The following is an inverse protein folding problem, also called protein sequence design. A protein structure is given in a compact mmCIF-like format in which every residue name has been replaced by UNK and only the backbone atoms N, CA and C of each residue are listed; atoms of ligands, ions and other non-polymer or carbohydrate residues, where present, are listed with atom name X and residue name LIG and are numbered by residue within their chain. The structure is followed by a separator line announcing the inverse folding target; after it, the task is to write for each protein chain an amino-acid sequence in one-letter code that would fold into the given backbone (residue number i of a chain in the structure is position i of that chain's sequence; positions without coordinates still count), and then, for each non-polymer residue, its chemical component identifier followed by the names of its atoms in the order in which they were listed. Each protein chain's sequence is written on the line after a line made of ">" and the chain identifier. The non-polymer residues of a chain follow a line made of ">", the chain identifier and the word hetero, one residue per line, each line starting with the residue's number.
data_IF_982345237108
#
_entry.id   IF_982345237108
#
_cell.length_a   1.000
_cell.length_b   1.000
_cell.length_c   1.000
_cell.angle_alpha   90.00
_cell.angle_beta   90.00
_cell.angle_gamma   90.00
#
_symmetry.space_group_name_H-M   'P 1'
#
loop_
_entity.id
_entity.type
_entity.pdbx_description
1 polymer ?
#
# COMPACT_ATOMS: atom_id res chain seq x y z
N UNK A 1 11.79 -1.79 -26.72
CA UNK A 1 12.34 -0.69 -26.18
C UNK A 1 12.16 -0.50 -24.66
N UNK A 2 13.23 -1.96 -23.56
CA UNK A 2 13.52 -1.38 -22.31
C UNK A 2 15.56 -1.92 -23.29
N UNK A 3 15.42 -2.17 -23.96
CA UNK A 3 17.23 -2.53 -23.95
C UNK A 3 18.16 -1.27 -24.20
N UNK A 4 17.32 0.33 -24.45
CA UNK A 4 18.23 0.93 -24.44
C UNK A 4 19.04 1.81 -23.58
N UNK A 5 18.97 0.95 -22.33
CA UNK A 5 20.18 1.45 -20.79
C UNK A 5 19.88 2.48 -20.53
N UNK A 6 18.65 3.14 -20.84
CA UNK A 6 18.70 4.96 -20.66
C UNK A 6 17.50 4.70 -19.35
N UNK A 7 17.33 4.05 -18.62
CA UNK A 7 16.33 3.92 -16.98
C UNK A 7 17.38 3.01 -16.14
N UNK A 8 17.59 3.88 -14.79
CA UNK A 8 17.54 3.65 -13.44
C UNK A 8 16.29 2.39 -12.80
N UNK A 9 17.30 1.56 -13.18
CA UNK A 9 16.23 0.22 -12.46
C UNK A 9 15.32 0.24 -10.78
N UNK A 10 16.04 1.40 -10.67
CA UNK A 10 15.08 2.39 -8.84
C UNK A 10 13.76 3.08 -9.73
N UNK A 11 13.60 3.46 -11.01
CA UNK A 11 12.34 4.19 -10.94
C UNK A 11 11.19 3.35 -11.73
N UNK A 12 11.35 2.12 -11.98
CA UNK A 12 10.30 1.09 -12.61
C UNK A 12 10.12 -0.09 -12.01
N UNK A 13 8.78 -0.07 -11.85
CA UNK A 13 8.29 -1.66 -11.51
C UNK A 13 7.06 -2.34 -12.26
N UNK A 14 7.11 -3.50 -12.18
CA UNK A 14 5.84 -4.64 -13.53
C UNK A 14 5.29 -4.55 -12.01
N UNK A 15 4.36 -4.57 -12.69
CA UNK A 15 2.64 -5.25 -11.77
C UNK A 15 2.09 -6.19 -12.74
N UNK A 16 1.56 -7.26 -12.21
CA UNK A 16 1.13 -8.14 -12.99
C UNK A 16 -0.61 -8.62 -12.55
N UNK A 17 -1.45 -7.65 -12.87
CA UNK A 17 -2.93 -7.83 -12.24
C UNK A 17 -3.11 -6.39 -11.86
N UNK A 18 -4.63 -6.36 -11.17
CA UNK A 18 -5.41 -5.33 -10.77
C UNK A 18 -6.19 -5.74 -9.91
N UNK A 19 -6.58 -5.05 -8.71
CA UNK A 19 -7.58 -5.07 -7.93
C UNK A 19 -8.51 -4.37 -8.65
N UNK A 20 -9.58 -4.21 -8.77
CA UNK A 20 -10.73 -4.56 -9.04
C UNK A 20 -11.92 -4.27 -7.89
N UNK A 21 -12.85 -3.40 -7.91
CA UNK A 21 -14.16 -3.46 -7.40
C UNK A 21 -15.59 -3.45 -8.23
N UNK A 22 -16.68 -3.80 -7.37
CA UNK A 22 -18.03 -4.04 -8.12
C UNK A 22 -18.60 -2.56 -8.31
N UNK A 23 -19.54 -2.68 -8.63
CA UNK A 23 -20.20 -1.56 -8.71
C UNK A 23 -20.80 -0.71 -6.67
N UNK A 24 -20.60 -0.17 -6.60
CA UNK A 24 -20.54 0.78 -5.18
C UNK A 24 -19.78 -0.05 -4.16
N UNK A 25 -19.34 -0.98 -4.25
CA UNK A 25 -18.22 -1.86 -3.44
C UNK A 25 -17.31 -1.25 -2.55
N UNK A 26 -16.61 -0.41 -3.19
CA UNK A 26 -15.48 0.76 -2.76
C UNK A 26 -16.40 1.15 -1.65
N UNK A 27 -17.21 2.32 -2.09
CA UNK A 27 -17.71 3.17 -1.08
C UNK A 27 -18.33 2.31 0.10
N UNK A 28 -19.16 1.18 0.08
CA UNK A 28 -19.29 0.62 1.29
C UNK A 28 -18.48 0.15 1.84
N UNK A 29 -17.24 -0.55 1.36
CA UNK A 29 -16.17 -0.87 2.45
C UNK A 29 -15.31 0.50 2.87
N UNK A 30 -15.32 1.68 2.41
CA UNK A 30 -15.33 3.15 2.88
C UNK A 30 -16.01 3.34 3.91
N UNK A 31 -17.16 2.86 3.87
CA UNK A 31 -18.36 3.52 4.75
C UNK A 31 -17.87 2.33 6.14
N UNK A 32 -17.62 1.16 5.83
CA UNK A 32 -17.61 0.31 7.03
C UNK A 32 -16.14 0.28 7.53
N UNK A 33 -15.41 1.50 6.88
CA UNK A 33 -13.75 1.78 7.91
C UNK A 33 -13.01 0.09 7.43
N UNK A 34 -13.09 -0.18 6.32
CA UNK A 34 -12.54 -1.20 5.93
C UNK A 34 -10.93 -1.39 5.08
N UNK A 35 -10.98 0.23 4.92
CA UNK A 35 -9.79 0.52 4.12
C UNK A 35 -9.18 2.16 5.28
N UNK A 36 -8.01 2.21 5.45
CA UNK A 36 -7.56 3.24 5.30
C UNK A 36 -6.87 3.95 4.64
N UNK A 37 -6.84 5.32 4.13
CA UNK A 37 -6.02 5.78 3.02
C UNK A 37 -4.97 7.39 3.50
N UNK A 38 -4.40 6.87 2.41
CA UNK A 38 -3.15 7.92 2.48
C UNK A 38 -3.15 8.62 1.17
N UNK A 39 -2.50 9.99 1.16
CA UNK A 39 -1.87 10.62 0.01
C UNK A 39 -1.26 9.73 -0.48
N UNK A 40 -1.14 9.16 -2.05
CA UNK A 40 0.29 8.16 -2.77
C UNK A 40 1.70 9.37 -3.10
N UNK A 41 1.86 8.70 -2.94
CA UNK A 41 3.69 9.85 -2.78
C UNK A 41 4.50 8.98 -3.64
N UNK A 42 5.05 9.51 -4.75
CA UNK A 42 6.32 8.68 -5.49
C UNK A 42 7.39 7.83 -4.56
N UNK A 43 7.62 8.42 -3.38
CA UNK A 43 8.61 7.19 -2.32
C UNK A 43 7.43 6.27 -2.03
N UNK A 44 6.36 6.57 -1.91
CA UNK A 44 5.76 5.01 -1.17
C UNK A 44 5.59 4.14 -2.62
N UNK A 45 5.36 4.61 -3.78
CA UNK A 45 5.13 3.77 -4.99
C UNK A 45 6.41 2.96 -5.42
N UNK A 46 7.39 4.20 -5.33
CA UNK A 46 8.99 3.30 -5.93
C UNK A 46 9.62 2.90 -4.44
N UNK A 47 9.16 2.99 -3.03
CA UNK A 47 10.37 2.56 -2.41
C UNK A 47 10.81 1.31 -2.39
N UNK A 48 12.06 1.33 -2.25
CA UNK A 48 13.38 0.80 -2.07
C UNK A 48 12.78 -0.60 -1.93
N UNK A 49 13.21 -0.94 -0.53
CA UNK A 49 12.47 -2.11 0.65
C UNK A 49 10.89 -2.39 0.27
N UNK A 50 10.32 -3.21 -0.23
CA UNK A 50 9.09 -3.85 -0.66
C UNK A 50 8.23 -4.03 0.67
N UNK A 51 8.65 -4.75 1.41
CA UNK A 51 8.47 -5.56 2.36
C UNK A 51 8.17 -4.28 3.94
N UNK A 52 8.38 -2.94 3.69
CA UNK A 52 8.24 -1.86 4.28
C UNK A 52 7.73 -0.79 4.07
N UNK A 53 7.10 -0.95 2.89
CA UNK A 53 5.77 -0.07 1.97
C UNK A 53 4.83 0.13 2.90
N UNK A 54 3.71 -1.16 3.39
CA UNK A 54 3.27 -0.84 4.62
C UNK A 54 3.24 -0.22 5.43
N UNK A 55 4.41 -0.74 6.51
CA UNK A 55 4.92 0.11 7.57
C UNK A 55 4.90 2.10 7.47
N UNK A 56 5.59 2.21 6.22
CA UNK A 56 5.96 3.82 6.10
C UNK A 56 4.58 3.91 5.72
N UNK A 57 3.36 3.52 5.05
CA UNK A 57 2.26 3.97 4.80
C UNK A 57 1.08 4.19 5.82
N UNK A 58 1.58 2.96 6.37
CA UNK A 58 0.55 3.29 8.08
C UNK A 58 1.55 4.55 8.94
N UNK A 59 2.68 4.73 8.85
CA UNK A 59 3.62 5.72 9.87
C UNK A 59 3.10 6.90 9.56
N UNK A 60 2.73 7.04 8.03
CA UNK A 60 2.13 8.50 7.26
C UNK A 60 0.88 8.98 7.89
N UNK A 61 -0.28 7.79 8.26
CA UNK A 61 -1.89 8.42 8.91
C UNK A 61 -1.33 8.76 10.28
N UNK A 62 -0.21 8.98 10.82
CA UNK A 62 0.36 9.16 12.20
C UNK A 62 0.25 8.41 13.44
N UNK A 63 1.00 8.65 14.60
CA UNK A 63 1.35 7.84 15.68
C UNK A 63 0.19 6.85 16.09
N UNK A 64 -1.32 7.59 16.11
CA UNK A 64 -2.31 7.00 16.40
C UNK A 64 -2.10 5.89 15.70
N UNK A 65 -2.18 5.47 14.55
CA UNK A 65 -2.13 4.11 13.52
C UNK A 65 -1.21 3.36 14.07
N UNK A 66 0.32 3.42 14.37
CA UNK A 66 0.92 2.84 14.37
C UNK A 66 1.04 1.41 15.58
N UNK A 67 0.16 1.31 16.40
CA UNK A 67 -0.29 0.18 17.13
C UNK A 67 -0.83 -1.20 15.82
N UNK A 68 -1.52 -0.67 15.20
CA UNK A 68 -1.60 -1.70 13.98
C UNK A 68 -0.53 -2.64 13.37
N UNK A 69 0.56 -1.79 13.44
CA UNK A 69 1.78 -2.63 12.60
C UNK A 69 2.10 -3.90 13.37
N UNK A 70 1.26 -3.74 14.99
CA UNK A 70 1.65 -5.31 15.78
C UNK A 70 0.54 -6.13 15.74
N UNK A 71 -0.31 -5.77 15.40
CA UNK A 71 -1.52 -6.77 15.44
C UNK A 71 -1.24 -7.93 14.68
N UNK A 72 -1.82 -9.08 15.33
CA UNK A 72 -1.41 -10.30 14.67
C UNK A 72 -2.07 -10.43 13.59
N UNK A 73 -1.72 -11.49 12.69
CA UNK A 73 -2.39 -11.41 10.97
C UNK A 73 -3.88 -12.11 11.67
N UNK A 74 -3.91 -12.75 12.86
CA UNK A 74 -5.56 -13.68 13.26
C UNK A 74 -6.15 -13.01 14.28
N UNK A 75 -6.77 -12.44 13.86
CA UNK A 75 -7.75 -11.68 14.74
C UNK A 75 -8.04 -12.82 16.00
N UNK A 76 -8.03 -13.82 16.42
CA UNK A 76 -8.50 -14.79 17.41
C UNK A 76 -7.60 -14.74 18.82
N UNK A 77 -6.05 -13.97 18.46
CA UNK A 77 -4.56 -13.66 18.67
C UNK A 77 -5.04 -12.61 19.90
N UNK A 78 -6.15 -12.32 20.35
CA UNK A 78 -6.81 -10.76 21.37
C UNK A 78 -7.30 -11.25 22.10
#
# INVERSE_FOLDING_TARGET
>A
MINSGLGNDSNIRFYLGYSGWGEQQLDEEMDEKSWLTVPATGRLVFFQNKTEIWKEAVRSLGDAYTPILNYPLDPSFN
#
